data_IF_765511038932
#
_entry.id   IF_765511038932
#
_cell.length_a   1.000
_cell.length_b   1.000
_cell.length_c   1.000
_cell.angle_alpha   90.00
_cell.angle_beta   90.00
_cell.angle_gamma   90.00
#
_symmetry.space_group_name_H-M   'P 1'
#
loop_
_entity.id
_entity.type
_entity.pdbx_description
1 polymer ?
#
# COMPACT_ATOMS: atom_id res chain seq x y z
N UNK A 1 34.67 -3.52 -1.31
CA UNK A 1 34.38 -3.99 -2.61
C UNK A 1 32.94 -3.38 -3.05
N UNK A 2 32.95 -2.49 -3.25
CA UNK A 2 31.46 -1.51 -3.38
C UNK A 2 30.66 -1.79 -4.05
N UNK A 3 29.88 -1.81 -3.17
CA UNK A 3 28.24 -2.18 -4.10
C UNK A 3 27.81 -1.58 -4.85
N UNK A 4 27.17 -2.01 -5.80
CA UNK A 4 26.52 -0.94 -7.35
C UNK A 4 25.79 0.11 -6.25
N UNK A 5 25.92 1.65 -6.33
CA UNK A 5 25.12 2.24 -6.35
C UNK A 5 24.76 2.82 -7.74
N UNK A 6 23.29 2.09 -7.77
CA UNK A 6 22.77 2.39 -9.03
C UNK A 6 21.52 3.71 -9.27
N UNK A 7 22.12 4.90 -8.71
CA UNK A 7 21.51 5.80 -8.65
C UNK A 7 21.04 6.43 -10.07
N UNK A 8 19.97 6.47 -10.51
CA UNK A 8 18.84 6.50 -11.82
C UNK A 8 19.30 8.52 -12.03
N UNK A 9 20.23 8.60 -12.36
CA UNK A 9 21.25 10.25 -12.54
C UNK A 9 20.42 10.59 -14.06
N UNK A 10 19.90 11.89 -14.16
CA UNK A 10 19.66 12.55 -15.61
C UNK A 10 20.64 13.12 -16.14
N UNK A 11 20.69 13.26 -17.11
CA UNK A 11 21.75 14.11 -17.95
C UNK A 11 21.38 15.32 -18.63
N UNK A 12 22.27 16.03 -18.65
CA UNK A 12 21.85 17.49 -18.51
C UNK A 12 21.00 17.79 -20.16
N UNK A 13 21.66 17.09 -20.73
CA UNK A 13 20.49 17.11 -22.53
C UNK A 13 19.15 16.58 -21.98
N UNK A 14 19.13 15.42 -21.00
CA UNK A 14 17.76 14.99 -20.89
C UNK A 14 16.98 16.28 -19.87
N UNK A 15 17.66 16.50 -18.81
CA UNK A 15 17.17 17.49 -18.18
C UNK A 15 16.48 19.00 -18.91
N UNK A 16 17.39 19.00 -19.85
CA UNK A 16 17.05 20.70 -20.68
C UNK A 16 15.81 20.15 -21.31
N UNK A 17 15.53 19.06 -22.11
CA UNK A 17 14.20 18.40 -22.68
C UNK A 17 13.77 18.33 -22.24
N UNK A 18 13.63 17.46 -20.37
CA UNK A 18 12.21 17.80 -19.66
C UNK A 18 11.75 18.94 -18.91
N UNK A 19 13.11 20.17 -18.98
CA UNK A 19 12.22 21.21 -18.28
C UNK A 19 11.63 22.36 -19.32
N UNK A 20 12.40 22.18 -20.44
CA UNK A 20 12.36 23.02 -21.85
C UNK A 20 12.74 24.26 -21.78
N UNK A 21 14.43 24.15 -21.09
CA UNK A 21 15.08 24.82 -20.68
C UNK A 21 16.44 25.07 -21.67
N UNK A 22 16.81 25.78 -21.72
CA UNK A 22 18.20 26.26 -22.50
C UNK A 22 19.66 25.59 -21.11
N UNK A 23 20.53 25.47 -21.58
CA UNK A 23 22.04 25.53 -20.71
C UNK A 23 22.29 26.51 -20.09
N UNK A 24 22.39 27.66 -20.96
CA UNK A 24 22.36 28.61 -20.02
C UNK A 24 21.25 29.00 -18.77
N UNK A 25 20.08 28.45 -18.78
CA UNK A 25 19.53 28.77 -17.69
C UNK A 25 19.80 27.61 -16.46
N UNK A 26 19.98 26.43 -16.68
CA UNK A 26 20.52 25.77 -15.89
C UNK A 26 21.89 26.12 -15.10
N UNK A 27 22.78 26.46 -16.12
CA UNK A 27 23.99 27.03 -15.62
C UNK A 27 23.88 27.83 -13.96
N UNK A 28 22.79 28.74 -14.67
CA UNK A 28 22.87 29.80 -13.89
C UNK A 28 22.20 29.65 -12.61
N UNK A 29 21.49 28.23 -12.33
CA UNK A 29 20.29 28.20 -11.27
C UNK A 29 21.86 26.90 -10.36
N UNK A 30 22.64 26.54 -10.99
CA UNK A 30 23.86 25.76 -10.22
C UNK A 30 24.26 26.57 -10.01
N UNK A 31 25.08 28.09 -10.54
CA UNK A 31 25.90 28.95 -9.81
C UNK A 31 24.68 29.72 -8.76
N UNK A 32 23.60 29.34 -8.66
CA UNK A 32 23.40 30.36 -7.61
C UNK A 32 23.01 29.30 -6.66
N UNK A 33 23.52 28.03 -6.49
CA UNK A 33 23.98 27.11 -5.33
C UNK A 33 22.20 26.09 -5.49
N UNK A 34 21.29 26.32 -6.23
CA UNK A 34 20.06 25.46 -5.86
C UNK A 34 20.39 24.24 -5.76
N UNK A 35 21.28 23.91 -6.78
CA UNK A 35 21.42 22.37 -6.85
C UNK A 35 22.48 22.34 -6.83
N UNK A 36 23.34 21.05 -6.67
CA UNK A 36 24.69 20.62 -6.68
C UNK A 36 25.22 19.76 -7.60
N UNK A 37 24.72 19.41 -9.02
CA UNK A 37 24.94 17.76 -9.60
C UNK A 37 26.08 17.44 -9.78
N UNK A 38 26.07 16.09 -9.64
CA UNK A 38 27.26 15.23 -9.48
C UNK A 38 27.89 15.34 -11.30
N UNK A 39 29.52 14.50 -11.17
CA UNK A 39 30.53 14.91 -12.09
C UNK A 39 30.49 13.50 -12.59
N UNK A 40 30.27 12.88 -13.80
CA UNK A 40 30.40 11.51 -14.32
C UNK A 40 31.49 11.22 -15.12
N UNK A 41 31.66 10.83 -16.00
CA UNK A 41 32.79 10.43 -16.77
C UNK A 41 32.82 11.44 -18.28
N UNK A 42 33.74 12.02 -18.54
CA UNK A 42 34.16 13.20 -19.07
C UNK A 42 33.61 14.33 -18.87
N UNK A 43 33.80 14.78 -17.55
CA UNK A 43 33.07 15.95 -16.89
C UNK A 43 31.41 16.12 -16.95
N UNK A 44 30.62 15.04 -17.77
CA UNK A 44 29.15 15.00 -17.89
C UNK A 44 28.40 15.54 -16.32
N UNK A 45 27.24 16.29 -16.10
CA UNK A 45 26.32 16.95 -15.06
C UNK A 45 25.84 15.62 -15.20
N UNK A 46 25.43 15.22 -13.98
CA UNK A 46 24.73 14.11 -13.49
C UNK A 46 23.26 14.56 -12.29
N UNK A 47 22.23 14.34 -12.68
CA UNK A 47 21.38 15.21 -11.60
C UNK A 47 20.72 14.22 -11.07
N UNK A 48 20.73 14.52 -9.44
CA UNK A 48 19.40 13.75 -9.02
C UNK A 48 17.87 14.08 -9.15
N UNK A 49 17.08 12.92 -9.07
CA UNK A 49 15.77 13.04 -8.80
C UNK A 49 15.52 14.70 -8.04
N UNK A 50 15.60 14.77 -6.86
CA UNK A 50 16.02 15.65 -6.41
C UNK A 50 16.24 17.15 -6.89
N UNK A 51 17.54 17.13 -7.70
CA UNK A 51 18.00 18.65 -8.18
C UNK A 51 16.84 18.70 -9.64
N UNK A 52 16.46 17.92 -10.21
CA UNK A 52 15.41 17.90 -11.22
C UNK A 52 13.94 18.52 -10.44
N UNK A 53 13.28 18.17 -9.34
CA UNK A 53 11.94 18.64 -8.51
C UNK A 53 12.82 20.27 -8.38
N UNK A 54 13.48 20.59 -7.69
CA UNK A 54 14.42 21.49 -7.45
C UNK A 54 14.10 22.36 -8.63
N UNK A 55 15.35 22.28 -9.51
CA UNK A 55 15.15 23.09 -10.58
C UNK A 55 13.45 23.37 -11.32
N UNK A 56 12.85 22.59 -11.56
CA UNK A 56 11.73 22.60 -12.36
C UNK A 56 10.61 23.68 -11.41
N UNK A 57 10.70 23.39 -10.10
CA UNK A 57 10.08 24.67 -9.14
C UNK A 57 10.85 25.88 -9.10
N UNK A 58 12.01 25.75 -9.07
CA UNK A 58 12.13 27.69 -9.06
C UNK A 58 12.15 28.03 -10.46
N UNK A 59 11.97 26.87 -11.80
CA UNK A 59 11.25 28.01 -12.89
C UNK A 59 10.01 28.31 -13.15
N UNK A 60 9.54 27.96 -12.63
CA UNK A 60 7.61 27.96 -12.53
C UNK A 60 7.47 28.96 -11.09
N UNK A 61 8.52 29.31 -10.43
CA UNK A 61 8.09 30.57 -9.06
C UNK A 61 8.80 31.68 -9.96
N UNK A 62 9.78 31.70 -10.88
CA UNK A 62 10.06 32.66 -11.46
C UNK A 62 9.39 33.31 -12.26
N UNK A 63 8.49 32.45 -12.74
CA UNK A 63 6.84 33.14 -13.83
C UNK A 63 6.10 33.55 -12.89
N UNK A 64 6.02 32.84 -11.89
CA UNK A 64 4.61 33.92 -10.76
C UNK A 64 5.17 35.03 -10.52
N UNK A 65 6.19 35.48 -10.39
CA UNK A 65 6.80 37.05 -10.11
C UNK A 65 6.79 37.04 -7.82
N UNK A 66 7.47 36.01 -7.94
CA UNK A 66 7.06 35.43 -6.11
C UNK A 66 8.67 36.51 -5.60
N UNK A 67 8.54 36.81 -4.61
CA UNK A 67 10.06 37.59 -4.11
C UNK A 67 11.05 36.78 -3.57
N UNK A 68 12.46 37.29 -3.95
CA UNK A 68 13.86 35.87 -3.67
C UNK A 68 13.53 35.65 -2.10
N UNK A 69 13.20 36.09 -1.46
CA UNK A 69 13.11 35.95 0.10
C UNK A 69 12.24 34.54 0.13
N UNK A 70 11.11 34.50 -0.30
CA UNK A 70 9.98 33.76 -0.31
C UNK A 70 10.46 32.45 -1.34
N UNK A 71 10.83 32.42 -2.55
CA UNK A 71 11.67 31.56 -3.27
C UNK A 71 12.68 30.82 -2.56
N UNK A 72 13.63 31.05 -1.80
CA UNK A 72 14.38 30.94 -1.57
C UNK A 72 14.19 29.62 0.09
N UNK A 73 13.39 30.50 0.86
CA UNK A 73 12.34 29.95 2.15
C UNK A 73 11.48 28.44 1.30
N UNK A 74 10.93 28.62 0.31
CA UNK A 74 10.18 27.46 -0.15
C UNK A 74 11.28 26.60 -0.92
N UNK A 75 12.37 26.80 -1.15
CA UNK A 75 12.90 25.39 -1.72
C UNK A 75 14.11 25.22 -1.18
N UNK A 76 14.60 25.85 0.17
CA UNK A 76 15.45 25.45 1.00
C UNK A 76 14.14 24.32 1.62
N UNK A 77 13.12 24.37 2.31
CA UNK A 77 12.56 23.50 2.74
C UNK A 77 11.57 22.22 2.00
N UNK A 78 11.53 22.82 0.25
CA UNK A 78 11.17 21.09 -0.53
C UNK A 78 12.44 20.73 -0.24
N UNK A 79 13.65 20.99 -0.41
CA UNK A 79 15.48 20.11 -0.33
C UNK A 79 14.99 19.61 0.79
N UNK A 80 14.26 19.41 1.98
CA UNK A 80 14.44 19.08 3.19
C UNK A 80 13.54 17.85 3.11
N UNK A 81 12.64 18.01 2.69
CA UNK A 81 11.39 17.06 2.50
C UNK A 81 11.09 15.97 1.28
N UNK A 82 12.50 16.00 0.34
CA UNK A 82 12.55 15.56 -0.68
C UNK A 82 13.72 14.15 -0.63
N UNK A 83 13.06 12.93 -0.34
CA UNK A 83 13.87 11.86 -0.49
C UNK A 83 14.89 11.37 -1.78
N UNK A 84 15.58 10.94 -1.58
CA UNK A 84 16.74 10.94 -2.40
C UNK A 84 16.17 9.90 -4.11
N UNK A 85 15.36 8.85 -3.44
CA UNK A 85 15.19 8.37 -4.87
C UNK A 85 13.56 7.79 -4.34
N UNK A 86 12.79 7.90 -5.01
CA UNK A 86 11.36 7.16 -5.57
C UNK A 86 11.00 7.07 -7.00
N UNK A 87 10.27 6.55 -7.62
CA UNK A 87 10.43 6.34 -9.15
C UNK A 87 8.87 6.73 -9.83
N UNK A 88 9.09 7.17 -10.85
CA UNK A 88 8.49 7.52 -11.94
C UNK A 88 7.16 7.95 -11.99
N UNK A 89 6.34 8.56 -11.66
CA UNK A 89 5.02 9.42 -11.38
C UNK A 89 4.22 10.27 -10.78
N UNK A 90 3.91 11.49 -11.18
CA UNK A 90 3.01 12.00 -10.66
C UNK A 90 3.53 13.58 -9.87
N UNK A 91 4.22 13.88 -9.37
CA UNK A 91 4.48 15.19 -8.84
C UNK A 91 4.40 16.29 -9.88
N UNK A 92 3.25 17.27 -10.04
CA UNK A 92 2.90 18.43 -10.74
C UNK A 92 3.03 19.39 -10.17
N UNK A 93 4.10 20.75 -10.03
CA UNK A 93 4.01 21.79 -9.31
C UNK A 93 3.67 22.81 -9.95
N UNK A 94 2.67 24.06 -9.78
CA UNK A 94 2.41 24.91 -10.41
C UNK A 94 1.84 26.61 -9.81
N UNK A 95 1.97 27.55 -9.92
CA UNK A 95 2.04 29.03 -9.16
C UNK A 95 0.28 29.08 -9.42
N UNK A 96 -0.28 29.58 -8.20
CA UNK A 96 -1.84 30.14 -8.52
C UNK A 96 -2.02 30.98 -7.48
N UNK A 97 -2.25 32.46 -7.98
CA UNK A 97 -1.66 33.87 -7.03
C UNK A 97 -0.52 33.46 -6.25
N UNK A 98 -0.57 34.15 -5.23
CA UNK A 98 0.72 33.58 -3.97
C UNK A 98 0.77 32.08 -3.56
N UNK A 99 0.27 31.31 -4.04
CA UNK A 99 0.29 29.79 -3.26
C UNK A 99 1.32 29.55 -4.07
N UNK A 100 2.45 28.27 -3.94
CA UNK A 100 2.92 27.73 -4.52
C UNK A 100 2.46 26.21 -4.92
N UNK A 101 1.63 26.14 -5.62
CA UNK A 101 0.71 24.30 -5.41
C UNK A 101 1.29 23.15 -6.04
N UNK A 102 1.62 21.96 -4.95
CA UNK A 102 1.88 20.70 -5.44
C UNK A 102 1.07 19.73 -5.41
N UNK A 103 0.74 19.21 -6.69
CA UNK A 103 0.05 18.02 -7.12
C UNK A 103 0.54 16.57 -7.08
N UNK A 104 0.16 15.53 -6.66
CA UNK A 104 0.61 13.98 -6.12
C UNK A 104 -0.83 13.22 -6.55
N UNK A 105 -1.16 12.92 -7.85
CA UNK A 105 -2.44 12.20 -7.89
C UNK A 105 -4.08 13.01 -7.42
N UNK A 106 -4.24 12.75 -6.55
CA UNK A 106 -5.44 13.18 -6.25
C UNK A 106 -5.28 14.62 -5.20
N UNK A 107 -4.39 14.52 -4.48
CA UNK A 107 -4.01 15.58 -3.45
C UNK A 107 -2.97 16.62 -3.75
N UNK A 108 -3.69 18.17 -3.39
CA UNK A 108 -3.01 19.63 -3.86
C UNK A 108 -2.60 20.27 -2.61
N UNK A 109 -1.40 20.51 -2.60
CA UNK A 109 -1.46 21.64 -0.90
C UNK A 109 -0.54 22.60 -1.57
N UNK A 110 -0.33 23.63 -0.81
CA UNK A 110 0.67 24.80 -1.25
C UNK A 110 1.98 24.20 -0.10
N UNK A 111 3.02 24.79 -0.79
CA UNK A 111 4.49 24.14 -0.79
C UNK A 111 5.21 25.07 0.45
N UNK A 112 4.53 26.73 0.57
CA UNK A 112 5.02 27.23 1.30
C UNK A 112 4.30 26.99 2.89
N UNK A 113 2.93 27.06 2.68
CA UNK A 113 2.35 26.93 4.24
C UNK A 113 2.35 25.50 4.43
N UNK A 114 2.26 24.57 3.40
CA UNK A 114 2.06 23.29 3.59
C UNK A 114 0.14 22.41 3.60
N UNK A 115 -0.42 23.76 3.55
CA UNK A 115 -1.77 23.68 3.57
C UNK A 115 -2.65 23.25 2.78
N UNK A 116 -3.34 22.04 2.69
CA UNK A 116 -4.18 21.25 1.59
C UNK A 116 -4.76 22.52 1.26
N UNK A 117 -4.97 22.41 -0.20
CA UNK A 117 -6.12 23.19 -1.01
C UNK A 117 -7.25 22.85 -1.50
N UNK A 118 -8.52 23.24 -0.58
CA UNK A 118 -9.46 22.46 -1.46
C UNK A 118 -10.08 23.40 -2.73
N UNK A 119 -10.35 21.94 -3.73
CA UNK A 119 -11.41 22.15 -5.18
C UNK A 119 -12.71 22.53 -4.85
N UNK A 120 -13.25 24.03 -4.90
CA UNK A 120 -14.56 23.81 -5.00
C UNK A 120 -15.52 24.04 -6.07
N UNK A 121 -14.37 22.59 -6.92
CA UNK A 121 -16.06 22.46 -8.26
C UNK A 121 -16.97 21.49 -7.07
N UNK A 122 -18.73 21.95 -7.68
CA UNK A 122 -19.59 21.44 -7.18
C UNK A 122 -19.77 19.96 -7.58
N UNK A 123 -18.82 19.24 -7.40
CA UNK A 123 -19.26 17.57 -7.56
C UNK A 123 -20.29 17.04 -6.62
N UNK A 124 -21.51 16.93 -6.92
CA UNK A 124 -22.40 16.09 -5.53
C UNK A 124 -21.65 14.72 -5.73
N UNK A 125 -20.98 14.54 -4.28
CA UNK A 125 -20.36 13.34 -3.76
C UNK A 125 -21.83 12.96 -3.09
N UNK A 126 -22.42 11.64 -3.06
CA UNK A 126 -23.04 10.82 -1.76
C UNK A 126 -21.89 10.17 -1.37
N UNK A 127 -21.49 9.51 -0.04
CA UNK A 127 -20.51 9.37 0.63
C UNK A 127 -19.49 10.58 1.63
N UNK A 128 -19.58 9.54 2.72
CA UNK A 128 -19.52 10.02 4.40
C UNK A 128 -18.20 10.39 4.54
N UNK A 129 -18.09 11.87 5.39
CA UNK A 129 -16.81 12.58 5.72
C UNK A 129 -15.98 11.38 6.10
N UNK A 130 -14.71 12.16 5.04
CA UNK A 130 -13.85 11.19 5.43
C UNK A 130 -12.57 11.83 5.79
N UNK A 131 -12.12 11.42 6.78
CA UNK A 131 -11.04 12.50 7.75
C UNK A 131 -9.82 11.92 6.94
N UNK A 132 -9.06 13.70 7.14
CA UNK A 132 -7.91 13.51 6.37
C UNK A 132 -6.92 12.51 7.26
N UNK A 133 -6.32 11.66 5.72
CA UNK A 133 -5.61 9.88 5.97
C UNK A 133 -4.07 10.88 6.57
N UNK A 134 -3.62 10.14 7.33
CA UNK A 134 -1.94 10.93 8.38
C UNK A 134 -0.96 10.88 6.68
N UNK A 135 0.02 11.71 7.32
CA UNK A 135 1.12 12.03 6.82
C UNK A 135 2.17 11.07 5.99
N UNK A 136 2.92 10.37 5.16
CA UNK A 136 3.46 9.69 4.82
C UNK A 136 4.51 9.34 6.05
N UNK A 137 5.48 9.86 7.00
CA UNK A 137 5.86 9.48 8.16
C UNK A 137 4.56 8.50 9.07
N UNK A 138 3.96 9.04 9.46
CA UNK A 138 2.97 8.73 10.08
C UNK A 138 1.97 6.79 9.59
N UNK A 139 1.97 7.06 8.66
CA UNK A 139 1.84 5.61 7.75
C UNK A 139 3.14 4.60 7.93
N UNK A 140 4.13 5.33 7.54
CA UNK A 140 5.08 4.58 8.13
C UNK A 140 5.64 4.06 9.29
N UNK A 141 5.37 5.06 10.72
CA UNK A 141 5.46 4.54 11.65
C UNK A 141 4.06 3.81 12.08
N UNK A 142 3.27 4.00 11.95
CA UNK A 142 1.95 3.04 11.70
C UNK A 142 2.31 1.67 11.36
N UNK A 143 2.54 1.70 10.16
CA UNK A 143 2.98 0.00 9.60
C UNK A 143 4.12 -0.47 10.16
N UNK A 144 4.93 -0.28 10.74
CA UNK A 144 6.25 -0.56 11.82
C UNK A 144 5.66 -1.10 13.01
N UNK A 145 4.53 -0.35 13.74
CA UNK A 145 4.28 -0.80 15.01
C UNK A 145 3.08 -1.67 14.72
N UNK A 146 2.72 -1.81 13.28
CA UNK A 146 1.44 -2.99 13.42
C UNK A 146 2.37 -4.32 13.02
N UNK A 147 3.32 -4.31 12.15
CA UNK A 147 4.30 -5.33 11.95
C UNK A 147 5.17 -5.94 13.33
N UNK A 148 5.51 -5.37 14.70
CA UNK A 148 5.81 -5.15 15.32
C UNK A 148 4.43 -5.68 16.31
N UNK A 149 3.54 -5.62 16.44
CA UNK A 149 2.11 -6.12 17.50
C UNK A 149 2.02 -7.74 16.91
N UNK A 150 2.31 -7.96 15.20
CA UNK A 150 2.00 -9.27 14.20
C UNK A 150 3.29 -9.90 14.92
N UNK A 151 4.42 -9.91 14.91
CA UNK A 151 5.39 -10.46 15.09
C UNK A 151 5.25 -10.75 16.44
N UNK A 152 4.82 -9.78 17.67
CA UNK A 152 4.26 -10.72 18.70
C UNK A 152 3.32 -11.55 19.08
N UNK A 153 2.50 -11.12 18.22
CA UNK A 153 1.27 -12.06 18.41
C UNK A 153 1.90 -13.94 17.53
N UNK A 154 2.64 -13.90 16.76
CA UNK A 154 3.53 -15.51 16.24
C UNK A 154 3.84 -15.63 17.03
N UNK A 155 4.95 -15.23 17.95
CA UNK A 155 5.47 -15.79 19.09
C UNK A 155 4.23 -16.22 20.73
N UNK A 156 3.48 -15.67 20.06
CA UNK A 156 2.41 -15.92 21.58
C UNK A 156 1.36 -17.22 21.49
N UNK A 157 1.24 -17.73 19.82
CA UNK A 157 0.05 -18.32 19.34
C UNK A 157 0.60 -19.69 20.28
N UNK A 158 1.63 -20.11 20.37
CA UNK A 158 2.01 -21.12 21.61
C UNK A 158 1.68 -21.63 22.74
N UNK A 159 1.59 -20.12 23.61
CA UNK A 159 1.94 -20.07 25.03
C UNK A 159 0.82 -18.95 25.81
N UNK A 160 0.57 -18.09 25.01
CA UNK A 160 -0.94 -17.40 25.26
C UNK A 160 -1.83 -16.65 24.33
N UNK A 161 -2.29 -17.72 24.05
CA UNK A 161 -2.88 -17.67 22.21
C UNK A 161 -4.22 -16.30 22.89
N UNK A 162 -4.98 -16.07 24.53
CA UNK A 162 -5.70 -14.34 24.18
C UNK A 162 -4.56 -13.33 24.22
N UNK A 163 -3.15 -13.46 24.19
CA UNK A 163 -2.72 -12.34 24.19
C UNK A 163 -2.16 -12.55 22.65
N UNK A 164 -2.41 -13.40 22.18
CA UNK A 164 -1.74 -13.39 20.62
C UNK A 164 -2.92 -12.56 20.06
N UNK A 165 -4.17 -13.52 19.86
CA UNK A 165 -5.57 -12.35 19.59
C UNK A 165 -5.34 -10.95 19.67
N UNK A 166 -5.54 -10.84 20.92
CA UNK A 166 -4.81 -8.96 20.91
C UNK A 166 -3.81 -8.67 20.16
N UNK A 167 -2.98 -8.79 19.88
CA UNK A 167 -1.76 -8.73 19.25
C UNK A 167 -1.80 -8.55 18.29
N UNK A 168 -3.26 -9.54 17.57
CA UNK A 168 -3.19 -9.23 15.73
C UNK A 168 -4.08 -8.52 15.44
N UNK A 169 -4.98 -8.15 16.55
CA UNK A 169 -6.23 -7.33 16.45
C UNK A 169 -5.94 -5.69 16.68
N UNK A 170 -4.64 -5.71 17.50
CA UNK A 170 -3.72 -4.32 17.67
C UNK A 170 -3.15 -4.26 16.29
N UNK A 171 -2.47 -5.43 15.72
CA UNK A 171 -1.52 -5.29 14.20
C UNK A 171 -2.65 -4.61 13.30
N UNK A 172 -4.02 -5.25 12.82
CA UNK A 172 -5.22 -5.24 12.19
C UNK A 172 -5.48 -3.51 12.39
N UNK A 173 -5.89 -2.82 13.79
CA UNK A 173 -6.01 -1.62 13.83
C UNK A 173 -5.18 -0.64 13.59
N UNK A 174 -3.51 -0.96 13.55
CA UNK A 174 -2.81 -0.03 13.09
C UNK A 174 -2.35 -0.07 11.85
N UNK A 175 -2.56 -1.47 10.98
CA UNK A 175 -2.01 -0.88 9.96
C UNK A 175 -2.51 -0.02 9.12
N UNK A 176 -1.91 0.73 8.28
CA UNK A 176 -2.57 2.03 7.46
C UNK A 176 -3.13 1.35 5.97
N UNK A 177 -2.94 0.23 6.11
CA UNK A 177 -3.43 -0.56 4.83
C UNK A 177 -4.04 -1.88 5.40
N UNK A 178 -5.23 -3.15 4.54
CA UNK A 178 -5.78 -3.92 4.83
C UNK A 178 -4.65 -4.98 5.52
N UNK A 179 -4.26 -5.13 6.85
CA UNK A 179 -3.39 -6.70 7.08
C UNK A 179 -3.52 -7.90 6.50
N UNK A 180 -3.52 -8.54 5.77
CA UNK A 180 -4.05 -9.69 4.86
C UNK A 180 -3.21 -10.97 6.14
N UNK A 181 -2.57 -11.24 6.39
CA UNK A 181 -1.70 -11.76 7.30
C UNK A 181 -2.04 -11.84 8.69
N UNK A 182 -2.06 -10.95 9.56
CA UNK A 182 -2.78 -11.03 10.57
C UNK A 182 -4.32 -11.33 10.28
N UNK A 183 -5.47 -11.11 9.68
CA UNK A 183 -6.39 -11.43 9.28
C UNK A 183 -6.49 -13.19 8.99
N UNK A 184 -5.94 -13.57 8.60
CA UNK A 184 -5.71 -15.22 8.44
C UNK A 184 -5.26 -15.88 9.36
N UNK A 185 -4.09 -15.41 10.29
CA UNK A 185 -3.31 -15.35 11.06
C UNK A 185 -4.33 -15.82 12.46
N UNK A 186 -5.25 -14.70 12.71
CA UNK A 186 -6.46 -14.31 13.91
C UNK A 186 -7.39 -15.17 13.81
N UNK A 187 -7.75 -15.44 12.53
CA UNK A 187 -8.87 -16.48 12.08
C UNK A 187 -8.89 -17.52 12.41
N UNK A 188 -7.29 -18.44 11.82
CA UNK A 188 -7.06 -19.43 12.37
C UNK A 188 -6.60 -19.74 13.32
N UNK A 189 -6.29 -19.39 14.51
CA UNK A 189 -5.95 -18.75 15.77
C UNK A 189 -7.35 -19.47 16.59
N UNK A 190 -8.40 -18.10 15.89
CA UNK A 190 -9.44 -18.59 16.64
C UNK A 190 -10.70 -19.70 16.16
N UNK A 191 -10.34 -20.18 14.89
CA UNK A 191 -10.63 -21.42 14.79
C UNK A 191 -10.40 -22.45 15.36
N UNK A 192 -8.85 -22.59 15.87
CA UNK A 192 -8.75 -24.23 16.39
C UNK A 192 -9.15 -23.75 17.94
N UNK A 193 -9.79 -22.84 18.71
CA UNK A 193 -10.96 -23.09 19.52
C UNK A 193 -11.94 -23.28 19.43
N UNK A 194 -12.90 -24.53 19.70
CA UNK A 194 -13.94 -25.03 19.17
C UNK A 194 -14.58 -24.45 19.63
N UNK A 195 -14.50 -23.27 20.70
CA UNK A 195 -16.01 -22.22 21.05
C UNK A 195 -15.99 -21.06 20.48
N UNK A 196 -14.79 -20.49 19.51
CA UNK A 196 -14.26 -19.12 19.23
C UNK A 196 -14.94 -18.82 17.55
N UNK A 197 -14.65 -20.08 16.52
CA UNK A 197 -15.60 -20.20 15.47
C UNK A 197 -16.29 -18.80 14.78
N UNK A 198 -17.35 -18.70 15.75
CA UNK A 198 -17.75 -17.53 15.29
C UNK A 198 -17.14 -16.26 15.34
N UNK A 199 -16.54 -16.25 16.22
CA UNK A 199 -15.50 -15.05 16.02
C UNK A 199 -14.64 -15.00 14.68
N UNK A 200 -13.90 -16.29 14.40
CA UNK A 200 -13.12 -16.50 13.54
C UNK A 200 -14.09 -16.25 12.10
N UNK A 201 -15.37 -16.41 11.88
CA UNK A 201 -15.83 -16.14 10.74
C UNK A 201 -16.24 -14.58 10.64
N UNK A 202 -15.91 -13.61 11.81
CA UNK A 202 -16.75 -12.34 11.85
C UNK A 202 -15.06 -12.02 11.31
N UNK A 203 -14.00 -12.15 11.68
CA UNK A 203 -12.65 -11.89 11.10
C UNK A 203 -12.32 -12.50 9.62
N UNK A 204 -12.75 -13.44 9.37
CA UNK A 204 -12.97 -13.56 7.85
C UNK A 204 -13.50 -13.06 6.95
N UNK A 205 -15.28 -12.64 7.42
CA UNK A 205 -15.86 -11.70 6.82
C UNK A 205 -15.29 -10.52 6.73
N UNK A 206 -14.78 -9.68 7.81
CA UNK A 206 -14.12 -8.46 7.42
C UNK A 206 -12.81 -9.07 6.80
N UNK A 207 -11.75 -9.42 6.49
CA UNK A 207 -11.34 -9.51 5.85
C UNK A 207 -11.52 -9.56 4.22
N UNK A 208 -12.35 -10.40 4.30
CA UNK A 208 -12.76 -10.78 2.59
C UNK A 208 -14.01 -9.43 2.02
N UNK A 209 -14.03 -8.48 3.01
CA UNK A 209 -14.58 -7.26 2.37
C UNK A 209 -13.34 -6.19 1.37
N UNK A 210 -12.09 -6.82 2.38
CA UNK A 210 -10.53 -6.11 2.00
C UNK A 210 -10.26 -7.15 0.37
N UNK A 211 -10.20 -8.47 0.68
CA UNK A 211 -9.98 -9.35 -0.06
C UNK A 211 -11.11 -10.25 -1.18
N UNK A 212 -11.91 -9.50 -2.16
CA UNK A 212 -13.14 -10.57 -2.03
C UNK A 212 -12.73 -11.47 -2.96
N UNK A 213 -11.61 -11.65 -3.60
CA UNK A 213 -11.16 -12.65 -4.39
C UNK A 213 -9.92 -13.46 -4.15
N UNK A 214 -9.66 -13.62 -2.66
CA UNK A 214 -9.06 -14.59 -2.04
C UNK A 214 -8.80 -15.97 -1.28
N UNK A 215 -8.87 -16.83 -2.34
CA UNK A 215 -9.08 -18.34 -1.89
C UNK A 215 -8.79 -18.92 -1.11
N UNK A 216 -7.39 -18.54 -0.08
CA UNK A 216 -7.66 -19.22 1.38
C UNK A 216 -8.27 -18.33 2.21
N UNK A 217 -8.89 -17.49 2.39
CA UNK A 217 -9.75 -17.02 3.01
C UNK A 217 -11.07 -17.24 2.56
N UNK A 218 -11.69 -17.77 1.71
CA UNK A 218 -12.92 -18.10 1.69
C UNK A 218 -12.58 -20.04 2.05
N UNK A 219 -12.10 -20.78 1.77
CA UNK A 219 -11.63 -21.61 2.08
C UNK A 219 -11.25 -21.84 4.20
N UNK A 220 -11.05 -21.14 4.77
CA UNK A 220 -10.63 -20.68 6.30
C UNK A 220 -12.25 -20.05 6.63
N UNK A 221 -12.87 -19.87 5.76
CA UNK A 221 -14.49 -19.02 6.44
C UNK A 221 -15.09 -19.88 6.21
N UNK A 222 -14.90 -21.46 5.16
CA UNK A 222 -15.90 -22.69 4.93
C UNK A 222 -15.42 -23.53 6.19
N UNK A 223 -14.12 -23.64 6.59
CA UNK A 223 -13.78 -24.52 7.38
C UNK A 223 -14.34 -24.02 9.01
N UNK A 224 -14.40 -22.92 9.21
CA UNK A 224 -15.57 -21.91 10.50
C UNK A 224 -16.88 -22.36 10.65
N UNK A 225 -17.35 -22.40 8.74
CA UNK A 225 -18.90 -22.54 9.10
C UNK A 225 -19.03 -23.77 8.89
N UNK A 226 -17.98 -24.95 8.63
CA UNK A 226 -18.42 -26.36 9.01
C UNK A 226 -18.23 -27.06 10.62
N UNK A 227 -17.03 -25.93 10.83
CA UNK A 227 -16.83 -26.19 12.75
C UNK A 227 -18.39 -26.26 13.41
N UNK A 228 -19.13 -24.74 13.05
CA UNK A 228 -20.37 -24.38 13.10
C UNK A 228 -21.98 -24.85 13.17
N UNK A 229 -21.13 -26.24 12.26
CA UNK A 229 -22.91 -26.72 11.25
C UNK A 229 -23.20 -26.02 10.49
N UNK A 230 -23.01 -24.91 10.01
CA UNK A 230 -23.53 -23.61 8.80
C UNK A 230 -23.26 -24.53 7.36
N UNK A 231 -23.99 -26.20 7.26
CA UNK A 231 -23.27 -27.04 6.04
C UNK A 231 -23.48 -26.12 4.65
N UNK A 232 -24.44 -25.31 4.10
CA UNK A 232 -25.03 -24.57 3.01
C UNK A 232 -23.77 -23.87 2.95
N UNK A 233 -24.03 -23.06 4.14
CA UNK A 233 -23.26 -21.70 3.88
C UNK A 233 -21.48 -22.22 3.44
N UNK A 234 -20.94 -23.16 4.64
CA UNK A 234 -19.56 -23.67 4.25
C UNK A 234 -19.17 -24.07 2.73
N UNK A 235 -20.42 -24.97 2.45
CA UNK A 235 -20.32 -25.51 0.97
C UNK A 235 -20.11 -24.01 -0.16
N UNK A 236 -21.00 -23.32 0.16
CA UNK A 236 -20.65 -21.62 -0.67
C UNK A 236 -19.10 -21.48 -0.74
N UNK A 237 -18.59 -20.82 0.38
CA UNK A 237 -17.11 -20.79 0.25
C UNK A 237 -16.10 -22.03 0.03
N UNK A 238 -16.52 -23.20 0.15
CA UNK A 238 -15.30 -24.23 -0.80
C UNK A 238 -15.62 -23.86 -2.25
N UNK A 239 -16.75 -23.96 -2.07
CA UNK A 239 -16.90 -23.95 -3.56
C UNK A 239 -16.16 -22.37 -4.57
N UNK A 240 -16.35 -21.34 -3.92
CA UNK A 240 -15.84 -19.93 -4.24
C UNK A 240 -14.43 -20.21 -3.86
N UNK A 241 -13.58 -20.35 -2.84
CA UNK A 241 -12.50 -20.86 -3.19
C UNK A 241 -11.75 -21.97 -4.19
N UNK A 242 -12.79 -22.74 -4.61
CA UNK A 242 -12.37 -23.76 -5.43
C UNK A 242 -12.72 -22.82 -7.02
N UNK A 243 -13.86 -21.89 -7.57
CA UNK A 243 -13.49 -21.22 -8.27
C UNK A 243 -12.55 -20.43 -8.59
N UNK A 244 -11.82 -19.96 -7.76
CA UNK A 244 -10.66 -18.94 -7.70
C UNK A 244 -9.80 -19.54 -7.47
N UNK A 245 -9.27 -20.64 -7.20
CA UNK A 245 -8.26 -21.62 -7.04
C UNK A 245 -8.81 -23.30 -7.07
N UNK A 246 -8.94 -23.85 -8.50
CA UNK A 246 -9.38 -24.77 -8.50
C UNK A 246 -8.53 -26.04 -8.27
N UNK A 247 -7.20 -25.69 -7.99
CA UNK A 247 -5.79 -26.43 -7.58
C UNK A 247 -5.73 -27.10 -6.29
N UNK A 248 -6.89 -25.75 -5.53
CA UNK A 248 -6.56 -26.13 -3.49
C UNK A 248 -7.22 -27.00 -2.97
N UNK A 249 -6.24 -28.45 -3.08
CA UNK A 249 -6.19 -29.59 -2.76
C UNK A 249 -7.19 -29.94 -1.48
N UNK A 250 -6.90 -29.36 -0.15
CA UNK A 250 -7.59 -29.34 0.76
C UNK A 250 -8.99 -29.07 1.18
N UNK A 251 -9.00 -27.81 -0.25
CA UNK A 251 -10.91 -27.57 -0.70
C UNK A 251 -11.87 -28.44 -1.08
N UNK A 252 -11.02 -29.14 -2.24
CA UNK A 252 -11.49 -30.45 -2.51
C UNK A 252 -11.41 -31.78 -1.85
N UNK A 253 -10.62 -32.25 -0.44
CA UNK A 253 -11.21 -33.05 0.47
C UNK A 253 -12.02 -32.41 1.51
N UNK A 254 -12.18 -31.11 2.35
CA UNK A 254 -13.17 -30.83 3.03
C UNK A 254 -14.55 -30.68 2.38
N UNK A 255 -14.75 -30.29 1.17
CA UNK A 255 -15.57 -30.18 0.75
C UNK A 255 -16.68 -31.52 0.51
N UNK A 256 -15.52 -32.74 -0.27
CA UNK A 256 -16.02 -34.34 0.00
C UNK A 256 -16.53 -34.63 1.05
N UNK A 257 -16.08 -34.34 2.42
CA UNK A 257 -16.48 -34.78 3.77
C UNK A 257 -17.93 -34.13 3.79
N UNK A 258 -18.09 -32.67 3.91
CA UNK A 258 -19.23 -31.92 3.70
C UNK A 258 -20.24 -32.71 3.12
N UNK A 259 -19.97 -33.39 1.76
CA UNK A 259 -21.55 -33.64 0.82
C UNK A 259 -21.14 -34.72 1.30
N UNK A 260 -20.13 -36.05 1.62
CA UNK A 260 -20.83 -36.91 2.60
C UNK A 260 -22.07 -36.66 4.04
N UNK A 261 -21.52 -36.24 4.53
CA UNK A 261 -22.64 -35.83 5.57
C UNK A 261 -23.77 -35.23 4.87
N UNK A 262 -23.87 -34.54 3.91
CA UNK A 262 -24.90 -34.64 3.37
C UNK A 262 -25.78 -35.29 2.34
N UNK A 263 -24.86 -36.67 2.03
CA UNK A 263 -25.23 -37.89 0.73
C UNK A 263 -25.66 -37.84 -0.27
N UNK A 264 -24.48 -36.42 -0.36
CA UNK A 264 -24.50 -36.15 -1.96
C UNK A 264 -23.30 -36.98 -3.18
N UNK A 265 -23.40 -38.36 -3.00
CA UNK A 265 -22.60 -39.11 -3.12
C UNK A 265 -21.80 -38.61 -5.24
N UNK A 266 -22.48 -38.32 -5.76
CA UNK A 266 -21.82 -37.85 -7.00
C UNK A 266 -21.01 -36.49 -6.83
N UNK A 267 -21.15 -35.40 -6.13
CA UNK A 267 -20.39 -34.31 -5.36
C UNK A 267 -18.99 -34.97 -4.32
N UNK A 268 -19.53 -35.99 -4.10
CA UNK A 268 -18.36 -36.62 -3.25
C UNK A 268 -17.46 -37.58 -3.73
N UNK A 269 -17.40 -38.06 -4.69
CA UNK A 269 -16.61 -38.56 -5.84
C UNK A 269 -16.19 -37.70 -6.69
N UNK A 270 -16.96 -36.77 -7.26
CA UNK A 270 -15.88 -36.04 -7.94
C UNK A 270 -14.96 -34.73 -7.87
N UNK A 271 -15.14 -34.15 -5.96
CA UNK A 271 -13.72 -33.88 -5.39
C UNK A 271 -13.02 -34.88 -4.65
N UNK A 272 -12.97 -35.71 -4.13
CA UNK A 272 -12.49 -36.70 -3.94
C UNK A 272 -11.19 -37.49 -4.91
N UNK A 273 -11.83 -37.85 -6.24
CA UNK A 273 -11.12 -37.85 -7.60
C UNK A 273 -9.75 -36.42 -7.66
N UNK A 274 -10.53 -35.31 -7.68
CA UNK A 274 -10.07 -33.94 -7.77
C UNK A 274 -8.61 -33.94 -6.73
N UNK A 275 -9.04 -33.91 -5.61
CA UNK A 275 -8.19 -34.24 -4.47
C UNK A 275 -7.34 -35.21 -4.85
N UNK A 276 -7.35 -36.61 -4.90
CA UNK A 276 -6.00 -37.31 -5.27
C UNK A 276 -5.46 -37.28 -6.55
N UNK A 277 -5.73 -36.20 -7.07
CA UNK A 277 -5.39 -35.98 -8.50
C UNK A 277 -4.03 -34.81 -8.27
N UNK A 278 -4.49 -33.96 -7.20
CA UNK A 278 -3.58 -32.66 -6.54
C UNK A 278 -2.46 -33.19 -5.78
N UNK A 279 -2.68 -34.01 -5.09
CA UNK A 279 -1.89 -35.12 -3.53
C UNK A 279 -1.12 -35.87 -4.13
N UNK A 280 -0.97 -36.50 -5.67
CA UNK A 280 0.14 -37.43 -5.75
C UNK A 280 0.99 -36.79 -6.97
#
# INVERSE_FOLDING_TARGET
>A
MSERDVSHHVSLAKLQSMLGVSRRVVDGLIDLGLVTPTRGPRNALRFTFQDVVLLRTALQLRTAKTTPRKLREALARLKRELPDELPLSGIRVAAEGDAIVVKTGPSRWDAITGQMLLDFEVAEVKGDVVLLDASPERKSVAAAQAQERYELAEQLVKTDADAAERHYRRAIELAPEPFYAAYVDLGALLCEQEHQCGKALEVFDEALRHFPDDAILHFNRAVALDTMGRLEEARASYERCLTLNPDYADAHHNLAMLLEKRGDRRGLIRHLNAYRRLSN
#
